data_IF_604892029272
#
_entry.id   IF_604892029272
#
_cell.length_a   1.000
_cell.length_b   1.000
_cell.length_c   1.000
_cell.angle_alpha   90.00
_cell.angle_beta   90.00
_cell.angle_gamma   90.00
#
_symmetry.space_group_name_H-M   'P 1'
#
loop_
_entity.id
_entity.type
_entity.pdbx_description
1 polymer ?
#
# COMPACT_ATOMS: atom_id res chain seq x y z
N UNK A 1 18.73 -0.88 0.06
CA UNK A 1 18.70 -2.02 0.72
C UNK A 1 19.26 -1.47 2.26
N UNK A 2 18.45 -2.08 3.50
CA UNK A 2 18.13 -1.81 4.56
C UNK A 2 19.07 -3.21 5.56
N UNK A 3 20.44 -3.07 5.86
CA UNK A 3 21.04 -4.19 6.01
C UNK A 3 20.65 -4.33 7.47
N UNK A 4 20.04 -3.38 8.60
CA UNK A 4 19.74 -3.44 9.70
C UNK A 4 18.12 -3.99 9.75
N UNK A 5 17.41 -3.70 8.94
CA UNK A 5 16.07 -3.96 8.83
C UNK A 5 15.89 -5.74 8.27
N UNK A 6 17.00 -5.98 7.42
CA UNK A 6 16.89 -7.41 6.89
C UNK A 6 17.37 -8.52 7.72
N UNK A 7 18.36 -8.04 8.63
CA UNK A 7 18.78 -8.67 9.59
C UNK A 7 17.56 -8.56 11.05
N UNK A 8 16.53 -7.83 11.09
CA UNK A 8 16.03 -7.89 11.96
C UNK A 8 14.77 -8.44 11.75
N UNK A 9 14.78 -8.72 10.13
CA UNK A 9 13.40 -9.16 10.00
C UNK A 9 13.53 -10.93 10.02
N UNK A 10 14.36 -11.62 9.68
CA UNK A 10 15.12 -12.85 9.41
C UNK A 10 15.14 -13.39 10.95
N UNK A 11 15.62 -12.61 12.14
CA UNK A 11 15.65 -12.79 13.59
C UNK A 11 14.06 -12.54 14.20
N UNK A 12 13.11 -12.34 13.54
CA UNK A 12 11.61 -11.88 14.42
C UNK A 12 10.55 -12.65 12.93
N UNK A 13 11.01 -13.73 12.32
CA UNK A 13 9.79 -14.12 11.49
C UNK A 13 9.10 -15.30 11.51
N UNK A 14 9.16 -15.52 13.04
CA UNK A 14 8.36 -17.04 13.62
C UNK A 14 7.03 -16.78 12.96
N UNK A 15 6.28 -15.76 13.26
CA UNK A 15 4.96 -15.52 12.37
C UNK A 15 5.10 -16.08 11.36
N UNK A 16 5.50 -15.17 10.62
CA UNK A 16 5.98 -15.40 8.78
C UNK A 16 5.81 -17.00 8.83
N UNK A 17 6.76 -17.35 9.29
CA UNK A 17 7.10 -18.85 9.06
C UNK A 17 5.86 -19.69 9.53
N UNK A 18 5.07 -19.50 10.40
CA UNK A 18 4.29 -20.13 10.72
C UNK A 18 2.89 -19.92 9.74
N UNK A 19 2.53 -18.90 9.28
CA UNK A 19 1.74 -18.34 8.43
C UNK A 19 2.33 -19.32 6.73
N UNK A 20 3.68 -19.12 6.36
CA UNK A 20 4.25 -19.97 5.39
C UNK A 20 3.33 -21.92 5.34
N UNK A 21 4.00 -22.21 6.25
CA UNK A 21 3.80 -23.57 6.80
C UNK A 21 2.39 -23.82 6.60
N UNK A 22 1.09 -23.09 7.17
CA UNK A 22 -0.01 -23.06 6.92
C UNK A 22 -0.60 -22.72 5.70
N UNK A 23 0.10 -21.89 5.01
CA UNK A 23 -0.03 -22.20 3.23
C UNK A 23 0.74 -23.31 2.31
N UNK A 24 1.46 -23.73 2.83
CA UNK A 24 2.29 -24.70 1.98
C UNK A 24 0.98 -26.23 2.68
N UNK A 25 0.35 -26.37 3.85
CA UNK A 25 -0.37 -26.90 3.99
C UNK A 25 -1.31 -27.16 3.23
N UNK A 26 -1.84 -26.12 2.93
CA UNK A 26 -3.37 -26.20 1.78
C UNK A 26 -3.05 -25.87 0.64
N UNK A 27 -1.48 -26.37 0.09
CA UNK A 27 -1.63 -26.29 -0.99
C UNK A 27 -1.17 -24.73 -2.06
N UNK A 28 -1.13 -23.97 -1.02
CA UNK A 28 -0.95 -22.18 -2.05
C UNK A 28 0.22 -22.06 -1.69
N UNK A 29 1.14 -22.74 -0.81
CA UNK A 29 2.91 -22.53 -1.23
C UNK A 29 3.16 -23.78 -2.41
N UNK A 30 3.77 -23.38 -3.31
CA UNK A 30 4.82 -24.21 -4.21
C UNK A 30 6.42 -24.20 -4.40
N UNK A 31 7.01 -22.72 -3.67
CA UNK A 31 8.26 -22.91 -3.48
C UNK A 31 8.41 -23.12 -1.56
N UNK A 32 9.94 -23.52 -2.23
CA UNK A 32 10.73 -23.86 -0.53
C UNK A 32 10.25 -22.35 0.44
N UNK A 33 9.71 -22.60 1.39
CA UNK A 33 9.56 -21.37 2.63
C UNK A 33 10.43 -20.80 2.75
N UNK A 34 12.07 -20.82 3.02
CA UNK A 34 13.01 -20.54 3.29
C UNK A 34 13.55 -19.32 2.33
N UNK A 35 13.01 -20.06 0.86
CA UNK A 35 13.17 -18.90 -0.41
C UNK A 35 12.17 -17.75 -0.27
N UNK A 36 10.90 -18.13 0.10
CA UNK A 36 10.06 -17.29 -0.18
C UNK A 36 10.34 -15.98 1.05
N UNK A 37 10.49 -16.86 2.50
CA UNK A 37 11.05 -15.63 3.48
C UNK A 37 12.15 -14.99 3.29
N UNK A 38 13.07 -15.05 2.53
CA UNK A 38 14.26 -14.42 1.87
C UNK A 38 14.03 -13.27 0.93
N UNK A 39 12.71 -13.92 -0.05
CA UNK A 39 12.47 -12.76 -1.09
C UNK A 39 11.79 -11.52 0.23
N UNK A 40 11.00 -12.26 0.44
CA UNK A 40 9.80 -11.16 1.13
C UNK A 40 10.93 -10.15 2.14
N UNK A 41 11.79 -10.72 3.13
CA UNK A 41 12.78 -10.31 3.70
C UNK A 41 13.13 -9.11 2.97
N UNK A 42 13.96 -9.28 1.81
CA UNK A 42 14.52 -8.21 1.12
C UNK A 42 13.64 -7.14 0.34
N UNK A 43 12.62 -7.84 -0.36
CA UNK A 43 11.55 -6.73 -0.27
C UNK A 43 11.00 -5.59 0.76
N UNK A 44 10.65 -5.90 1.80
CA UNK A 44 10.85 -4.95 2.77
C UNK A 44 11.74 -4.09 3.57
N UNK A 45 12.96 -4.49 3.15
CA UNK A 45 14.09 -3.81 3.12
C UNK A 45 14.88 -2.90 2.37
N UNK A 46 13.40 -2.84 1.63
CA UNK A 46 13.74 -1.83 0.02
C UNK A 46 13.81 -0.17 0.96
N UNK A 47 14.35 0.46 1.10
CA UNK A 47 14.73 2.18 1.65
C UNK A 47 14.36 2.82 0.19
N UNK A 48 13.65 3.35 0.90
CA UNK A 48 12.78 4.87 -0.61
C UNK A 48 12.18 5.74 0.34
N UNK A 49 12.79 7.25 -0.14
CA UNK A 49 12.39 8.38 0.16
C UNK A 49 10.86 8.85 -0.09
N UNK A 50 10.45 9.52 0.28
CA UNK A 50 8.85 9.72 -0.38
C UNK A 50 8.64 10.11 -1.95
N UNK A 51 8.92 10.75 -2.29
CA UNK A 51 9.32 10.99 -3.63
C UNK A 51 9.61 9.74 -4.59
N UNK A 52 11.13 9.11 -4.25
CA UNK A 52 10.99 8.21 -4.91
C UNK A 52 9.88 6.85 -5.06
N UNK A 53 8.96 6.81 -4.09
CA UNK A 53 8.35 5.98 -3.34
C UNK A 53 6.56 6.33 -5.02
N UNK A 54 6.48 7.61 -4.45
CA UNK A 54 5.44 8.31 -5.18
C UNK A 54 5.96 8.12 -7.06
N UNK A 55 6.82 8.16 -7.34
CA UNK A 55 7.48 7.39 -8.74
C UNK A 55 7.73 6.45 -9.35
N UNK A 56 7.80 5.83 -7.54
CA UNK A 56 8.13 4.18 -8.09
C UNK A 56 6.35 3.00 -8.38
N UNK A 57 5.82 4.18 -7.84
CA UNK A 57 4.23 3.72 -8.16
C UNK A 57 3.35 4.40 -8.88
N UNK A 58 3.66 5.12 -9.65
CA UNK A 58 3.01 6.10 -10.72
C UNK A 58 2.30 5.32 -11.62
N UNK A 59 3.07 4.37 -11.98
CA UNK A 59 2.05 2.94 -12.96
C UNK A 59 0.59 2.23 -12.48
N UNK A 60 0.90 2.44 -11.41
CA UNK A 60 -0.51 2.06 -10.50
C UNK A 60 -1.51 3.05 -10.90
N UNK A 61 -1.07 4.44 -10.93
CA UNK A 61 -2.41 5.27 -11.40
C UNK A 61 -2.97 4.87 -13.20
N UNK A 62 -2.37 3.99 -13.60
CA UNK A 62 -2.61 3.55 -15.17
C UNK A 62 -3.90 2.71 -15.27
N UNK A 63 -5.28 3.20 -15.19
CA UNK A 63 -6.06 2.08 -15.08
C UNK A 63 -6.98 2.53 -15.96
N UNK A 64 -7.23 3.34 -17.32
CA UNK A 64 -7.78 3.42 -18.55
C UNK A 64 -7.67 2.50 -18.90
N UNK A 65 -9.02 1.98 -19.72
CA UNK A 65 -9.98 0.80 -20.27
C UNK A 65 -9.15 1.28 -22.25
N UNK A 66 -8.70 1.75 -22.23
CA UNK A 66 -7.98 2.10 -24.49
C UNK A 66 -7.00 1.13 -24.49
N UNK A 67 -7.16 1.30 -25.69
CA UNK A 67 -6.16 0.99 -26.78
C UNK A 67 -6.02 -0.96 -27.00
N UNK A 68 -5.09 -1.78 -27.07
CA UNK A 68 -5.16 -3.00 -27.48
C UNK A 68 -5.53 -4.10 -26.53
N UNK A 69 -5.11 -5.34 -26.27
CA UNK A 69 -5.55 -6.37 -25.68
C UNK A 69 -4.72 -6.04 -24.46
N UNK A 70 -3.50 -5.96 -24.54
CA UNK A 70 -2.18 -5.71 -23.69
C UNK A 70 -2.68 -4.39 -22.63
N UNK A 71 -3.16 -3.24 -23.50
CA UNK A 71 -3.61 -2.15 -22.72
C UNK A 71 -4.78 -2.66 -21.58
N UNK A 72 -5.69 -2.70 -21.85
CA UNK A 72 -6.92 -3.76 -21.28
C UNK A 72 -6.32 -4.31 -20.32
N UNK A 73 -5.77 -5.46 -20.33
CA UNK A 73 -5.34 -6.45 -19.39
C UNK A 73 -4.27 -5.68 -18.62
N UNK A 74 -3.91 -5.00 -18.61
CA UNK A 74 -2.45 -3.94 -17.90
C UNK A 74 -3.82 -3.06 -16.94
N UNK A 75 -4.45 -2.43 -17.72
CA UNK A 75 -5.80 -1.34 -16.88
C UNK A 75 -6.44 -2.54 -15.75
N UNK A 76 -6.91 -3.61 -16.30
CA UNK A 76 -7.39 -4.96 -14.87
C UNK A 76 -6.90 -4.88 -14.27
N UNK A 77 -5.37 -4.96 -14.33
CA UNK A 77 -4.67 -5.33 -13.02
C UNK A 77 -4.48 -4.53 -12.36
N UNK A 78 -4.12 -3.40 -12.63
CA UNK A 78 -3.94 -2.41 -11.80
C UNK A 78 -5.83 -2.02 -11.23
N UNK A 79 -6.76 -1.52 -11.72
CA UNK A 79 -7.94 -1.50 -10.87
C UNK A 79 -8.28 -2.76 -10.12
N UNK A 80 -7.33 -4.10 -9.93
CA UNK A 80 -7.77 -4.99 -9.10
C UNK A 80 -6.79 -4.91 -7.89
N UNK A 81 -5.29 -4.06 -8.17
CA UNK A 81 -4.41 -3.69 -7.23
C UNK A 81 -5.20 -2.74 -6.69
N UNK A 82 -5.53 -1.67 -6.82
CA UNK A 82 -6.16 -0.75 -6.29
C UNK A 82 -7.26 -0.64 -5.36
N UNK A 83 -8.34 -1.57 -5.87
CA UNK A 83 -9.24 -2.29 -5.16
C UNK A 83 -8.86 -3.19 -4.01
N UNK A 84 -8.00 -3.95 -4.26
CA UNK A 84 -7.74 -4.54 -2.68
C UNK A 84 -6.35 -3.63 -1.74
N UNK A 85 -5.64 -2.49 -2.15
CA UNK A 85 -5.34 -1.37 -1.16
C UNK A 85 -6.38 -0.61 -0.75
N UNK A 86 -7.57 -0.49 -1.46
CA UNK A 86 -8.87 -0.02 -0.78
C UNK A 86 -8.88 -0.80 0.29
N UNK A 87 -9.08 -1.66 -0.06
CA UNK A 87 -10.15 -2.54 1.07
C UNK A 87 -9.36 -3.01 2.20
N UNK A 88 -8.15 -3.68 1.77
CA UNK A 88 -6.99 -3.83 2.83
C UNK A 88 -5.67 -3.52 2.91
N UNK A 89 -5.52 -2.31 2.82
CA UNK A 89 -4.25 -1.92 2.84
C UNK A 89 -3.67 -0.86 4.27
N UNK A 90 -4.68 -0.59 4.87
CA UNK A 90 -4.54 -0.17 6.59
C UNK A 90 -4.64 -0.83 7.18
N UNK A 91 -4.52 -2.13 7.18
CA UNK A 91 -4.87 -3.05 8.20
C UNK A 91 -6.36 -3.18 8.80
N UNK A 92 -7.05 -3.20 10.20
CA UNK A 92 -7.79 -2.82 10.48
C UNK A 92 -8.83 -1.52 10.18
N UNK A 93 -7.50 -0.88 10.43
CA UNK A 93 -8.06 0.85 9.40
C UNK A 93 -8.40 1.36 8.11
N UNK A 94 -8.67 0.01 7.11
CA UNK A 94 -8.92 -0.17 5.83
C UNK A 94 -10.16 1.01 5.30
N UNK A 95 -11.33 0.77 6.77
CA UNK A 95 -12.93 1.18 6.19
C UNK A 95 -12.81 2.84 6.67
N UNK A 96 -12.09 2.87 7.56
CA UNK A 96 -12.15 4.42 8.23
C UNK A 96 -11.41 5.12 7.40
N UNK A 97 -9.91 4.93 7.05
CA UNK A 97 -9.20 5.35 5.82
C UNK A 97 -9.66 5.39 4.37
N UNK A 98 -10.92 4.65 4.07
CA UNK A 98 -11.15 4.89 3.08
C UNK A 98 -12.60 5.97 3.42
N UNK A 99 -13.13 5.72 4.16
CA UNK A 99 -14.62 7.37 4.21
C UNK A 99 -13.62 8.14 4.35
N UNK A 100 -12.73 8.74 5.43
CA UNK A 100 -11.70 9.95 5.36
C UNK A 100 -10.94 10.66 4.27
N UNK A 101 -10.18 9.39 3.25
CA UNK A 101 -9.16 9.40 2.53
C UNK A 101 -9.65 9.21 1.19
N UNK A 102 -10.80 8.55 0.87
CA UNK A 102 -11.36 7.62 0.10
C UNK A 102 -10.51 7.55 -1.23
N UNK A 103 -9.38 7.03 -0.85
CA UNK A 103 -8.06 7.13 -2.09
C UNK A 103 -7.40 5.49 -1.40
N UNK A 104 -7.46 4.44 -2.97
CA UNK A 104 -6.94 3.31 -2.38
C UNK A 104 -5.16 3.82 -1.79
N UNK A 105 -4.86 3.00 -1.18
CA UNK A 105 -3.59 3.32 -0.22
C UNK A 105 -3.00 2.34 0.55
N UNK A 106 -1.59 1.86 0.57
CA UNK A 106 -0.78 0.86 1.84
C UNK A 106 -0.03 1.79 2.62
N UNK A 107 -0.15 1.33 3.48
CA UNK A 107 0.48 1.89 4.58
C UNK A 107 2.03 0.78 4.92
N UNK A 108 2.89 1.50 5.45
CA UNK A 108 3.60 0.79 6.11
C UNK A 108 3.93 0.62 7.50
N UNK A 109 4.54 -0.17 8.11
CA UNK A 109 5.56 0.07 9.96
C UNK A 109 6.68 1.20 9.52
N UNK A 110 7.41 1.48 8.73
CA UNK A 110 8.55 2.36 8.89
C UNK A 110 7.80 3.86 8.58
N UNK A 111 6.05 3.96 8.34
CA UNK A 111 5.66 5.27 8.66
C UNK A 111 5.02 5.78 7.54
N UNK A 112 5.38 5.34 6.10
CA UNK A 112 5.40 5.46 4.92
C UNK A 112 3.60 5.05 4.48
N UNK A 113 3.15 6.02 3.77
CA UNK A 113 1.66 5.50 3.34
C UNK A 113 1.66 6.00 1.40
N UNK A 114 1.64 5.26 0.82
CA UNK A 114 1.26 5.13 -0.76
C UNK A 114 -0.14 5.09 -1.27
N UNK A 115 -0.41 6.14 -1.52
CA UNK A 115 -1.78 6.32 -2.29
C UNK A 115 -2.13 6.63 -3.79
N UNK A 116 -3.07 6.72 -4.37
CA UNK A 116 -3.38 6.45 -5.95
C UNK A 116 -4.48 7.23 -6.16
N UNK A 117 -4.53 8.51 -6.83
CA UNK A 117 -5.46 8.70 -7.49
C UNK A 117 -6.01 8.55 -9.13
N UNK A 118 -6.65 7.36 -9.13
CA UNK A 118 -6.77 6.80 -10.41
C UNK A 118 -6.64 7.85 -11.56
N UNK A 119 -5.43 7.84 -12.55
CA UNK A 119 -5.74 8.81 -13.70
C UNK A 119 -4.76 10.09 -13.68
N UNK A 120 -4.99 10.09 -12.06
CA UNK A 120 -4.35 11.55 -11.57
C UNK A 120 -3.23 11.69 -11.31
N UNK A 121 -2.45 10.85 -10.05
CA UNK A 121 -1.28 10.90 -9.08
C UNK A 121 -1.19 9.78 -8.59
N UNK A 122 0.37 9.55 -7.97
CA UNK A 122 0.40 8.53 -7.26
C UNK A 122 1.11 9.70 -5.85
N UNK A 123 0.93 9.19 -5.17
CA UNK A 123 0.90 10.45 -3.66
C UNK A 123 2.15 9.38 -2.79
N UNK A 124 3.10 9.78 -1.97
CA UNK A 124 3.77 9.32 -0.76
C UNK A 124 3.62 10.37 0.36
N UNK A 125 3.22 9.76 1.35
CA UNK A 125 3.50 10.62 2.49
C UNK A 125 4.52 9.67 3.50
N UNK A 126 4.65 10.19 4.71
CA UNK A 126 5.80 9.44 5.92
C UNK A 126 6.17 10.51 6.85
N UNK A 127 5.73 9.59 8.22
CA UNK A 127 5.83 9.83 9.31
C UNK A 127 5.95 8.94 10.11
N UNK A 128 7.27 8.68 11.46
CA UNK A 128 7.05 7.76 11.51
C UNK A 128 6.47 7.35 13.11
N UNK A 129 5.39 8.32 13.16
CA UNK A 129 4.76 8.03 14.51
C UNK A 129 3.80 7.33 13.84
N UNK A 130 3.56 6.00 14.70
CA UNK A 130 2.31 5.13 13.93
C UNK A 130 1.07 5.26 15.50
N UNK A 131 0.22 4.99 14.97
CA UNK A 131 -1.32 4.82 15.77
C UNK A 131 -1.36 3.03 16.11
N UNK A 132 -2.39 3.01 16.75
CA UNK A 132 -2.58 1.43 17.32
C UNK A 132 -2.39 0.39 16.32
N UNK A 133 -3.23 1.20 15.11
CA UNK A 133 -3.00 -0.08 13.63
C UNK A 133 -2.07 -0.73 13.27
N UNK A 134 -1.01 0.61 13.43
CA UNK A 134 0.12 0.81 12.44
C UNK A 134 0.60 1.54 11.38
N UNK A 135 -0.92 2.69 11.43
CA UNK A 135 -0.58 3.24 10.37
C UNK A 135 -0.06 4.71 10.87
N UNK A 136 0.83 5.93 9.83
CA UNK A 136 1.38 6.83 9.92
C UNK A 136 0.05 7.78 10.15
N UNK A 137 -0.11 8.59 11.58
CA UNK A 137 -0.55 9.50 12.14
C UNK A 137 -0.65 10.46 11.16
N UNK A 138 0.32 11.12 11.03
CA UNK A 138 0.63 12.53 10.25
C UNK A 138 0.74 12.38 8.70
N UNK A 139 0.68 11.03 8.33
CA UNK A 139 0.55 10.71 6.77
C UNK A 139 -0.89 10.70 6.83
N UNK A 140 -1.73 9.98 6.78
CA UNK A 140 -3.44 9.87 7.28
C UNK A 140 -3.68 11.58 7.02
N UNK A 141 -3.43 12.24 8.19
CA UNK A 141 -3.26 13.57 8.34
C UNK A 141 -3.37 14.81 7.27
N UNK A 142 -2.28 14.31 7.19
CA UNK A 142 -1.77 15.02 5.13
C UNK A 142 -2.10 14.07 4.21
N UNK A 143 -2.91 13.27 3.92
CA UNK A 143 -3.80 12.34 3.10
C UNK A 143 -4.93 13.44 3.14
N UNK A 144 -5.66 13.08 4.05
CA UNK A 144 -7.41 14.55 4.09
C UNK A 144 -7.21 15.48 3.90
N UNK A 145 -5.99 16.22 4.20
CA UNK A 145 -5.99 17.74 3.86
C UNK A 145 -5.80 17.98 2.55
N UNK A 146 -5.23 16.71 1.87
CA UNK A 146 -4.90 17.12 0.57
C UNK A 146 -6.35 16.05 -0.45
N UNK A 147 -6.94 15.63 -0.12
CA UNK A 147 -8.03 15.50 -0.76
C UNK A 147 -9.35 16.45 -0.51
N UNK A 148 -9.62 17.25 0.58
CA UNK A 148 -9.96 18.05 1.02
C UNK A 148 -9.83 19.13 0.28
N UNK A 149 -8.51 19.73 0.08
CA UNK A 149 -8.29 20.64 -0.97
C UNK A 149 -8.42 20.30 -2.64
N UNK A 150 -8.34 19.18 -2.72
CA UNK A 150 -7.94 18.78 -4.48
C UNK A 150 -9.21 18.31 -4.94
N UNK A 151 -10.20 17.82 -3.84
CA UNK A 151 -11.56 17.41 -4.25
C UNK A 151 -11.55 16.01 -4.74
N UNK A 152 -10.19 15.29 -4.62
CA UNK A 152 -9.92 13.56 -5.23
C UNK A 152 -10.82 12.73 -4.28
N UNK A 153 -10.79 11.53 -4.63
CA UNK A 153 -12.14 10.47 -4.24
C UNK A 153 -12.79 9.93 -4.92
N UNK A 154 -12.20 8.20 -4.93
CA UNK A 154 -12.97 7.31 -5.86
C UNK A 154 -14.53 7.08 -5.89
N UNK A 155 -15.27 8.07 -4.72
CA UNK A 155 -16.32 7.79 -4.09
C UNK A 155 -17.20 9.40 -4.55
N UNK A 156 -16.08 10.06 -5.09
CA UNK A 156 -16.65 11.39 -4.86
C UNK A 156 -16.32 12.67 -4.13
N UNK A 157 -16.23 13.82 -4.13
CA UNK A 157 -15.62 14.94 -3.04
C UNK A 157 -16.26 14.13 -1.97
N UNK A 158 -14.76 14.43 -1.00
CA UNK A 158 -15.37 14.40 0.18
C UNK A 158 -16.35 15.63 0.68
N UNK A 159 -17.51 15.68 1.60
CA UNK A 159 -18.24 16.40 2.21
C UNK A 159 -17.45 17.41 2.69
N UNK A 160 -18.42 18.67 2.72
CA UNK A 160 -17.40 20.14 3.49
C UNK A 160 -16.93 19.64 4.57
N UNK A 161 -16.03 20.28 5.20
CA UNK A 161 -16.20 20.06 6.58
C UNK A 161 -17.07 21.56 6.97
N UNK A 162 -17.93 21.43 8.08
CA UNK A 162 -19.13 22.18 8.86
C UNK A 162 -17.83 22.89 9.21
N UNK A 163 -17.08 23.78 9.59
CA UNK A 163 -16.13 25.42 10.35
C UNK A 163 -16.94 24.96 11.75
#
# INVERSE_FOLDING_TARGET
MDDEVLESEEQAGDLNRAMLSFMKHHGNLRSEPDAVMSAYFRQCAISLNASALADAAAFLARTRLAGGKADRERALRMRKLLALMMTCGHYDGSGDFALRVGLPAKSGVGGGILAVMPEVASIAVWSPNLDQHGNSILGVRALEMLVHRTGWSVFGPPGARDT
#
